data_IF_878208582859
#
_entry.id   IF_878208582859
#
_cell.length_a   1.000
_cell.length_b   1.000
_cell.length_c   1.000
_cell.angle_alpha   90.00
_cell.angle_beta   90.00
_cell.angle_gamma   90.00
#
_symmetry.space_group_name_H-M   'P 1'
#
loop_
_entity.id
_entity.type
_entity.pdbx_description
1 polymer ?
#
# COMPACT_ATOMS: atom_id res chain seq x y z
N UNK A 1 42.51 -16.86 1.12
CA UNK A 1 41.60 -16.80 -0.07
C UNK A 1 41.05 -15.32 -0.09
N UNK A 2 41.38 -14.65 -1.04
CA UNK A 2 40.94 -13.44 -1.31
C UNK A 2 39.34 -12.73 -1.36
N UNK A 3 38.67 -12.83 -0.67
CA UNK A 3 37.31 -12.39 -1.19
C UNK A 3 37.21 -11.20 -2.30
N UNK A 4 36.11 -12.17 -2.94
CA UNK A 4 36.19 -10.44 -4.30
C UNK A 4 35.92 -9.42 -3.57
N UNK A 5 36.26 -8.20 -4.13
CA UNK A 5 36.44 -7.05 -3.82
C UNK A 5 35.05 -6.69 -3.95
N UNK A 6 34.45 -5.93 -2.61
CA UNK A 6 32.86 -5.78 -2.68
C UNK A 6 32.70 -4.50 -3.36
N UNK A 7 31.52 -4.49 -4.38
CA UNK A 7 30.96 -4.07 -5.69
C UNK A 7 31.39 -2.32 -5.56
N UNK A 8 31.29 -2.13 -4.19
CA UNK A 8 31.55 -0.61 -3.90
C UNK A 8 32.86 0.02 -4.19
N UNK A 9 33.93 -0.82 -4.07
CA UNK A 9 35.30 -0.92 -4.19
C UNK A 9 35.58 -0.26 -5.57
N UNK A 10 34.71 -1.07 -6.86
CA UNK A 10 35.09 -0.67 -8.03
C UNK A 10 34.55 -0.39 -8.44
N UNK A 11 33.44 0.47 -8.25
CA UNK A 11 32.04 1.57 -8.71
C UNK A 11 32.17 2.77 -8.20
N UNK A 12 32.65 3.87 -8.91
CA UNK A 12 32.18 5.14 -8.38
C UNK A 12 30.65 5.49 -7.89
N UNK A 13 30.32 6.17 -7.17
CA UNK A 13 29.30 6.57 -6.80
C UNK A 13 28.19 6.62 -8.10
N UNK A 14 28.80 7.69 -9.11
CA UNK A 14 27.96 7.90 -10.35
C UNK A 14 27.23 6.74 -10.61
N UNK A 15 28.53 5.96 -11.21
CA UNK A 15 27.85 4.28 -11.82
C UNK A 15 27.01 3.45 -10.53
N UNK A 16 27.37 3.60 -9.66
CA UNK A 16 26.29 2.95 -8.02
C UNK A 16 24.98 3.29 -8.35
N UNK A 17 25.03 5.36 -8.16
CA UNK A 17 23.44 5.80 -8.67
C UNK A 17 22.99 5.29 -9.71
N UNK A 18 23.77 5.43 -10.95
CA UNK A 18 23.06 4.97 -12.71
C UNK A 18 22.49 3.51 -12.46
N UNK A 19 23.23 2.26 -11.81
CA UNK A 19 22.83 1.22 -11.53
C UNK A 19 21.58 1.17 -10.70
N UNK A 20 21.39 1.79 -9.35
CA UNK A 20 20.50 1.72 -8.80
C UNK A 20 19.10 2.52 -9.29
N UNK A 21 19.35 3.61 -10.30
CA UNK A 21 18.40 4.20 -11.04
C UNK A 21 17.87 3.31 -12.17
N UNK A 22 18.51 2.46 -12.84
CA UNK A 22 18.35 1.44 -13.90
C UNK A 22 17.60 0.70 -13.58
N UNK A 23 17.96 -0.32 -12.41
CA UNK A 23 17.71 -1.59 -11.97
C UNK A 23 16.20 -1.12 -11.24
N UNK A 24 16.18 -0.31 -10.77
CA UNK A 24 14.81 0.13 -10.08
C UNK A 24 13.71 0.45 -11.24
N UNK A 25 14.09 1.38 -11.90
CA UNK A 25 12.69 1.90 -12.92
C UNK A 25 12.97 0.58 -13.75
N UNK A 26 13.83 -0.44 -13.78
CA UNK A 26 13.29 -1.90 -14.92
C UNK A 26 12.85 -2.84 -14.32
N UNK A 27 13.36 -3.69 -13.62
CA UNK A 27 12.55 -4.53 -12.59
C UNK A 27 11.70 -4.09 -11.50
N UNK A 28 12.51 -3.48 -10.78
CA UNK A 28 11.65 -2.98 -9.60
C UNK A 28 10.71 -2.12 -9.98
N UNK A 29 10.25 -1.17 -11.24
CA UNK A 29 9.31 -0.25 -11.18
C UNK A 29 7.77 -1.39 -11.36
N UNK A 30 8.08 -2.45 -12.46
CA UNK A 30 7.56 -3.05 -12.48
C UNK A 30 6.41 -4.30 -11.21
N UNK A 31 7.44 -4.48 -10.52
CA UNK A 31 7.22 -5.06 -9.38
C UNK A 31 6.34 -3.75 -8.20
N UNK A 32 6.94 -2.81 -7.84
CA UNK A 32 5.70 -1.47 -7.93
C UNK A 32 4.62 -1.33 -8.65
N UNK A 33 4.44 -1.52 -9.91
CA UNK A 33 3.26 -1.48 -10.24
C UNK A 33 2.26 -2.62 -10.10
N UNK A 34 3.21 -3.51 -9.99
CA UNK A 34 2.34 -5.01 -9.76
C UNK A 34 1.40 -4.36 -8.48
N UNK A 35 2.54 -4.67 -7.43
CA UNK A 35 2.23 -4.21 -6.06
C UNK A 35 0.97 -3.00 -6.00
N UNK A 36 1.05 -2.02 -6.73
CA UNK A 36 -0.11 -0.56 -6.92
C UNK A 36 -1.58 -1.28 -6.88
N UNK A 37 -0.98 -2.60 -8.63
CA UNK A 37 -2.82 -3.03 -8.67
C UNK A 37 -2.91 -3.60 -7.23
N UNK A 38 -2.36 -4.51 -7.05
CA UNK A 38 -2.93 -5.26 -6.03
C UNK A 38 -3.77 -4.54 -4.96
N UNK A 39 -2.65 -3.18 -4.51
CA UNK A 39 -3.21 -2.15 -3.65
C UNK A 39 -5.14 -1.69 -4.23
N UNK A 40 -4.76 -1.59 -5.26
CA UNK A 40 -6.37 -0.70 -6.05
C UNK A 40 -7.23 -1.99 -5.60
N UNK A 41 -7.06 -3.39 -5.81
CA UNK A 41 -7.99 -4.56 -5.52
C UNK A 41 -8.39 -4.61 -4.15
N UNK A 42 -7.25 -4.38 -3.01
CA UNK A 42 -7.37 -4.52 -1.79
C UNK A 42 -8.55 -3.68 -1.26
N UNK A 43 -8.86 -1.70 -2.05
CA UNK A 43 -8.80 -0.98 -1.57
C UNK A 43 -10.78 -1.27 -1.82
N UNK A 44 -10.54 -1.76 -3.43
CA UNK A 44 -11.77 -2.03 -4.18
C UNK A 44 -12.53 -2.78 -3.31
N UNK A 45 -11.94 -4.34 -2.79
CA UNK A 45 -12.82 -5.20 -1.89
C UNK A 45 -13.23 -4.43 -0.91
N UNK A 46 -12.18 -3.70 -0.05
CA UNK A 46 -12.51 -3.34 1.20
C UNK A 46 -13.73 -2.24 1.15
N UNK A 47 -13.58 -1.81 0.68
CA UNK A 47 -15.22 -0.62 0.34
C UNK A 47 -15.82 -0.93 0.10
N UNK A 48 -16.16 -2.28 -0.90
CA UNK A 48 -17.18 -3.57 -0.88
C UNK A 48 -17.36 -3.95 0.40
N UNK A 49 -16.43 -4.38 1.18
CA UNK A 49 -17.02 -5.29 2.50
C UNK A 49 -17.40 -4.02 3.41
N UNK A 50 -16.70 -2.90 3.49
CA UNK A 50 -17.48 -1.93 4.38
C UNK A 50 -18.64 -1.17 4.32
N UNK A 51 -19.09 -1.53 3.13
CA UNK A 51 -20.52 -1.06 2.51
C UNK A 51 -21.50 -2.26 3.14
N UNK A 52 -21.20 -3.54 2.87
CA UNK A 52 -21.68 -4.49 3.29
C UNK A 52 -22.01 -4.87 4.89
N UNK A 53 -20.56 -4.15 5.67
CA UNK A 53 -20.73 -4.39 6.88
C UNK A 53 -21.70 -3.30 7.52
N UNK A 54 -21.60 -2.23 7.31
CA UNK A 54 -22.38 -0.86 6.93
C UNK A 54 -23.96 -0.96 7.46
N UNK A 55 -24.22 -1.73 5.91
CA UNK A 55 -25.81 -2.70 6.49
C UNK A 55 -26.10 -3.88 7.07
N UNK A 56 -25.18 -4.32 6.99
CA UNK A 56 -25.50 -5.34 8.03
C UNK A 56 -25.69 -4.84 9.62
N UNK A 57 -24.78 -3.99 9.96
CA UNK A 57 -24.51 -2.85 11.44
C UNK A 57 -25.76 -2.08 11.40
N UNK A 58 -26.65 -1.57 10.73
CA UNK A 58 -27.53 -0.96 10.70
C UNK A 58 -28.84 -1.93 10.86
N UNK A 59 -29.02 -3.28 10.54
CA UNK A 59 -30.39 -3.94 10.09
C UNK A 59 -30.21 -4.10 11.53
N UNK A 60 -28.82 -4.86 12.65
CA UNK A 60 -29.19 -5.28 14.27
C UNK A 60 -28.68 -4.00 14.87
N UNK A 61 -28.11 -2.89 14.66
CA UNK A 61 -28.14 -1.62 16.03
C UNK A 61 -29.21 -1.29 16.76
N UNK A 62 -29.90 -1.72 16.64
CA UNK A 62 -31.16 -1.56 17.25
C UNK A 62 -31.63 -2.24 18.78
N UNK A 63 -30.69 -3.52 17.89
CA UNK A 63 -30.58 -4.55 18.97
C UNK A 63 -29.42 -4.58 19.81
N UNK A 64 -28.27 -3.40 19.60
CA UNK A 64 -27.28 -3.35 20.09
C UNK A 64 -26.98 -2.39 21.80
N UNK A 65 -26.53 -1.96 22.16
CA UNK A 65 -26.41 -0.82 23.34
C UNK A 65 -25.55 0.30 22.07
N UNK A 66 -26.32 1.22 22.17
CA UNK A 66 -25.81 2.24 20.95
C UNK A 66 -24.44 3.06 21.03
N UNK A 67 -24.03 2.95 22.31
CA UNK A 67 -22.39 3.25 22.19
C UNK A 67 -21.52 2.16 21.50
N UNK A 68 -22.27 0.68 21.75
CA UNK A 68 -20.94 -0.45 20.89
C UNK A 68 -21.11 0.02 19.65
N UNK A 69 -22.78 0.56 19.10
CA UNK A 69 -23.22 0.20 17.81
C UNK A 69 -22.18 1.69 17.01
N UNK A 70 -21.85 2.79 17.95
CA UNK A 70 -21.28 3.81 17.84
C UNK A 70 -19.68 3.37 17.15
N UNK A 71 -19.17 2.21 18.44
CA UNK A 71 -17.99 2.11 18.24
C UNK A 71 -17.53 1.54 17.01
N UNK A 72 -18.91 0.21 16.75
CA UNK A 72 -18.55 -0.49 15.77
C UNK A 72 -18.57 0.46 13.96
N UNK A 73 -19.17 1.50 14.47
CA UNK A 73 -19.37 2.36 12.94
C UNK A 73 -18.16 3.10 12.89
N UNK A 74 -17.70 3.43 13.98
CA UNK A 74 -16.31 4.06 13.67
C UNK A 74 -14.97 2.63 13.62
N UNK A 75 -14.79 2.09 13.70
CA UNK A 75 -13.96 0.87 13.55
C UNK A 75 -14.09 0.30 12.00
N UNK A 76 -15.05 0.25 11.83
CA UNK A 76 -15.47 0.01 10.16
C UNK A 76 -15.33 1.16 9.30
N UNK A 77 -14.85 2.58 9.85
CA UNK A 77 -14.72 3.71 9.27
C UNK A 77 -13.28 3.82 9.35
N UNK A 78 -12.43 3.39 9.96
CA UNK A 78 -10.66 3.24 10.35
C UNK A 78 -10.66 2.27 9.38
N UNK A 79 -11.18 1.28 9.45
CA UNK A 79 -10.60 0.11 8.33
C UNK A 79 -10.68 0.85 6.71
N UNK A 80 -11.77 1.59 6.32
CA UNK A 80 -11.73 2.41 5.11
C UNK A 80 -10.48 3.44 5.36
N UNK A 81 -9.92 4.10 6.20
CA UNK A 81 -9.40 5.14 6.20
C UNK A 81 -7.93 4.31 5.54
N UNK A 82 -7.29 3.54 6.56
CA UNK A 82 -6.03 2.69 6.37
C UNK A 82 -6.32 2.51 4.95
N UNK A 83 -7.09 1.67 4.02
CA UNK A 83 -7.34 1.64 3.08
C UNK A 83 -6.68 2.48 2.10
N UNK A 84 -7.25 3.91 2.68
CA UNK A 84 -7.14 4.68 1.75
C UNK A 84 -5.85 5.58 1.65
N UNK A 85 -5.15 5.47 2.77
CA UNK A 85 -3.88 5.89 3.31
C UNK A 85 -2.77 4.98 2.40
N UNK A 86 -2.92 3.72 2.18
CA UNK A 86 -2.38 2.69 1.71
C UNK A 86 -2.01 3.20 0.26
N UNK A 87 -3.24 3.25 -0.65
CA UNK A 87 -3.36 3.58 -1.44
C UNK A 87 -2.70 5.00 -2.22
N UNK A 88 -3.09 6.39 -1.28
CA UNK A 88 -2.10 7.49 -1.63
C UNK A 88 -0.36 7.19 -1.27
N UNK A 89 0.02 6.16 -0.20
CA UNK A 89 1.39 5.98 -0.20
C UNK A 89 1.53 5.26 -1.48
N UNK A 90 0.89 4.52 -1.86
CA UNK A 90 1.26 3.93 -3.03
C UNK A 90 1.35 4.76 -4.65
N UNK A 91 0.68 5.75 -4.10
CA UNK A 91 0.54 6.35 -5.78
C UNK A 91 1.56 7.48 -5.71
N UNK A 92 1.86 7.95 -4.60
CA UNK A 92 3.17 8.75 -4.73
C UNK A 92 4.56 7.82 -4.71
N UNK A 93 4.30 6.74 -4.20
CA UNK A 93 5.88 6.01 -5.07
C UNK A 93 5.94 5.64 -6.30
N UNK A 94 4.83 5.30 -6.69
CA UNK A 94 4.08 5.57 -8.37
C UNK A 94 4.77 6.86 -9.20
N UNK A 95 4.29 8.09 -8.56
CA UNK A 95 5.07 9.37 -9.17
C UNK A 95 6.96 9.18 -9.49
N UNK A 96 7.10 8.93 -7.81
CA UNK A 96 8.79 9.22 -7.33
C UNK A 96 9.27 7.94 -8.79
N UNK A 97 8.81 6.73 -9.03
CA UNK A 97 9.26 5.84 -9.70
C UNK A 97 9.19 6.19 -11.33
N UNK A 98 8.23 7.01 -11.76
CA UNK A 98 8.00 7.73 -13.28
C UNK A 98 8.97 8.82 -13.23
N UNK A 99 9.74 9.03 -13.01
CA UNK A 99 10.76 9.89 -13.14
C UNK A 99 11.88 9.39 -13.60
#
# INVERSE_FOLDING_TARGET
PDLPPIPSEGIEVSELDELFTSGFRGAEANLVESMLNELDDIETDTDERETALRVSLFQVEKSLNPIDAMFLYKVIEMTGEIADMAERVGRRLELLLSH
#
